data_IF_401782830361
#
_entry.id   IF_401782830361
#
_cell.length_a   1.000
_cell.length_b   1.000
_cell.length_c   1.000
_cell.angle_alpha   90.00
_cell.angle_beta   90.00
_cell.angle_gamma   90.00
#
_symmetry.space_group_name_H-M   'P 1'
#
loop_
_entity.id
_entity.type
_entity.pdbx_description
1 polymer ?
#
# COMPACT_ATOMS: atom_id res chain seq x y z
N UNK A 1 -58.75 8.50 27.63
CA UNK A 1 -57.78 7.54 27.28
C UNK A 1 -56.18 8.05 26.82
N UNK A 2 -55.43 7.75 27.65
CA UNK A 2 -53.81 8.26 27.44
C UNK A 2 -53.49 6.47 26.46
N UNK A 3 -51.95 7.15 25.24
CA UNK A 3 -51.81 6.07 24.65
C UNK A 3 -50.75 5.61 25.59
N UNK A 4 -50.67 4.09 25.41
CA UNK A 4 -49.46 3.10 26.28
C UNK A 4 -48.44 3.37 25.41
N UNK A 5 -47.20 4.06 25.98
CA UNK A 5 -45.46 4.08 25.91
C UNK A 5 -44.93 2.38 25.51
N UNK A 6 -44.41 2.12 24.82
CA UNK A 6 -44.23 1.34 24.52
C UNK A 6 -42.28 1.45 24.64
N UNK A 7 -41.74 0.56 26.25
CA UNK A 7 -40.02 1.14 26.13
C UNK A 7 -39.41 0.21 25.25
N UNK A 8 -38.94 1.34 24.30
CA UNK A 8 -37.70 1.37 23.20
C UNK A 8 -36.66 0.49 23.39
N UNK A 9 -36.99 -0.95 23.83
CA UNK A 9 -35.54 -1.50 24.18
C UNK A 9 -34.52 -1.71 22.90
N UNK A 10 -33.70 -0.79 22.78
CA UNK A 10 -32.39 -0.90 22.12
C UNK A 10 -32.05 -2.19 21.79
N UNK A 11 -32.49 -2.89 21.14
CA UNK A 11 -31.19 -3.94 20.46
C UNK A 11 -29.82 -4.44 20.53
N UNK A 12 -29.63 -4.41 22.15
CA UNK A 12 -27.90 -4.54 22.34
C UNK A 12 -27.33 -5.64 21.29
N UNK A 13 -26.69 -5.31 20.16
CA UNK A 13 -26.09 -6.78 19.45
C UNK A 13 -25.04 -7.01 19.99
N UNK A 14 -24.70 -8.26 20.65
CA UNK A 14 -23.77 -8.97 21.71
C UNK A 14 -22.75 -9.46 20.95
N UNK A 15 -22.73 -9.63 19.68
CA UNK A 15 -21.84 -9.93 18.38
C UNK A 15 -21.59 -11.08 18.42
N UNK A 16 -22.67 -12.36 19.23
CA UNK A 16 -22.70 -14.19 19.03
C UNK A 16 -23.34 -13.75 17.44
N UNK A 17 -22.90 -15.26 16.85
CA UNK A 17 -23.38 -15.85 15.95
C UNK A 17 -23.72 -17.28 16.41
N UNK A 18 -25.56 -16.52 16.63
CA UNK A 18 -26.27 -17.72 17.35
C UNK A 18 -26.92 -18.53 16.45
N UNK A 19 -26.69 -18.44 15.12
CA UNK A 19 -27.27 -19.54 14.07
C UNK A 19 -26.24 -20.18 13.50
N UNK A 20 -24.70 -19.59 13.85
CA UNK A 20 -23.77 -20.84 13.20
C UNK A 20 -23.74 -20.77 12.04
N UNK A 21 -24.10 -19.25 11.25
CA UNK A 21 -24.25 -19.35 9.71
C UNK A 21 -22.94 -18.81 9.10
N UNK A 22 -22.25 -17.94 10.04
CA UNK A 22 -20.75 -17.93 9.54
C UNK A 22 -19.53 -18.80 9.91
N UNK A 23 -19.09 -19.25 8.87
CA UNK A 23 -18.23 -20.27 8.76
C UNK A 23 -17.15 -19.92 9.53
N UNK A 24 -16.31 -21.80 10.34
CA UNK A 24 -15.77 -21.26 11.97
C UNK A 24 -14.07 -22.26 11.26
N UNK A 25 -13.21 -21.60 11.79
CA UNK A 25 -11.93 -22.26 11.79
C UNK A 25 -12.06 -23.66 12.54
N UNK A 26 -11.30 -24.63 12.13
CA UNK A 26 -11.26 -26.13 13.21
C UNK A 26 -10.55 -25.67 14.29
N UNK A 27 -9.90 -24.42 14.61
CA UNK A 27 -8.53 -24.13 15.71
C UNK A 27 -9.57 -23.50 16.92
N UNK A 28 -9.54 -24.49 17.68
CA UNK A 28 -10.33 -24.40 19.28
C UNK A 28 -10.43 -22.52 19.90
N UNK A 29 -8.58 -22.61 19.57
CA UNK A 29 -8.39 -21.01 20.17
C UNK A 29 -8.89 -19.45 18.86
N UNK A 30 -9.55 -20.09 17.72
CA UNK A 30 -10.01 -18.78 16.46
C UNK A 30 -11.37 -18.76 16.42
N UNK A 31 -12.07 -17.16 17.10
CA UNK A 31 -13.01 -17.17 17.17
C UNK A 31 -13.35 -16.32 15.38
N UNK A 32 -14.32 -16.94 15.03
CA UNK A 32 -14.11 -16.77 13.83
C UNK A 32 -15.00 -15.43 13.36
N UNK A 33 -16.31 -15.02 14.09
CA UNK A 33 -16.89 -14.10 14.31
C UNK A 33 -16.27 -13.11 14.50
N UNK A 34 -15.41 -13.08 15.72
CA UNK A 34 -14.54 -11.87 15.77
C UNK A 34 -13.36 -11.32 14.71
N UNK A 35 -13.05 -12.18 14.14
CA UNK A 35 -11.86 -11.94 12.91
C UNK A 35 -12.81 -10.87 11.82
N UNK A 36 -14.07 -11.91 11.34
CA UNK A 36 -14.80 -11.30 10.26
C UNK A 36 -15.24 -9.83 10.88
N UNK A 37 -15.51 -9.48 11.71
CA UNK A 37 -16.19 -8.72 12.44
C UNK A 37 -14.65 -7.40 12.50
N UNK A 38 -13.66 -7.81 12.78
CA UNK A 38 -12.35 -6.77 12.75
C UNK A 38 -11.87 -6.91 11.44
N UNK A 39 -11.95 -7.43 10.36
CA UNK A 39 -12.33 -7.54 8.77
C UNK A 39 -13.08 -6.56 8.27
N UNK A 40 -14.47 -6.27 8.57
CA UNK A 40 -15.39 -5.69 8.16
C UNK A 40 -15.13 -4.05 8.84
N UNK A 41 -14.53 -4.48 9.76
CA UNK A 41 -13.67 -3.17 10.34
C UNK A 41 -12.59 -2.07 9.31
N UNK A 42 -11.64 -2.57 9.68
CA UNK A 42 -10.81 -2.58 8.77
C UNK A 42 -10.71 -2.10 7.12
N UNK A 43 -10.74 -3.36 7.12
CA UNK A 43 -10.56 -3.42 5.19
C UNK A 43 -12.08 -3.68 4.11
N UNK A 44 -13.23 -3.33 5.01
CA UNK A 44 -14.41 -3.23 4.03
C UNK A 44 -15.09 -1.74 3.95
N UNK A 45 -14.98 -1.19 2.76
CA UNK A 45 -15.79 -0.36 1.95
C UNK A 45 -16.80 -0.47 1.38
N UNK A 46 -18.05 0.22 1.03
CA UNK A 46 -18.98 0.14 0.68
C UNK A 46 -19.14 -0.65 -0.93
N UNK A 47 -17.95 -0.74 -1.70
CA UNK A 47 -17.74 -1.13 -2.56
C UNK A 47 -17.51 -2.37 -2.73
N UNK A 48 -16.76 -2.88 -1.22
CA UNK A 48 -15.92 -4.32 -1.06
C UNK A 48 -17.76 -5.07 -0.57
N UNK A 49 -18.60 -4.54 0.10
CA UNK A 49 -19.80 -5.04 0.11
C UNK A 49 -20.52 -5.52 -1.00
N UNK A 50 -20.21 -4.58 -2.12
CA UNK A 50 -21.11 -4.91 -3.53
C UNK A 50 -20.55 -5.65 -4.39
N UNK A 51 -18.71 -5.70 -4.43
CA UNK A 51 -18.23 -6.69 -5.12
C UNK A 51 -17.38 -7.58 -4.86
N UNK A 52 -17.16 -7.59 -3.38
CA UNK A 52 -16.34 -8.78 -2.78
C UNK A 52 -16.64 -9.76 -1.81
N UNK A 53 -17.76 -9.53 -1.21
CA UNK A 53 -18.22 -10.14 -0.10
C UNK A 53 -19.09 -11.21 -0.59
N UNK A 54 -19.81 -10.68 -1.70
CA UNK A 54 -20.60 -11.79 -2.27
C UNK A 54 -19.92 -13.21 -2.88
N UNK A 55 -18.87 -12.76 -3.36
CA UNK A 55 -17.62 -14.09 -4.36
C UNK A 55 -17.15 -14.64 -2.82
N UNK A 56 -16.56 -13.91 -1.72
CA UNK A 56 -15.99 -14.53 -0.69
C UNK A 56 -17.12 -15.46 0.08
N UNK A 57 -18.32 -15.16 -0.18
CA UNK A 57 -19.51 -15.91 0.48
C UNK A 57 -19.85 -17.04 -0.19
N UNK A 58 -19.73 -17.25 -1.16
CA UNK A 58 -20.08 -18.76 -1.82
C UNK A 58 -19.21 -19.56 -1.45
N UNK A 59 -17.82 -19.54 -0.63
CA UNK A 59 -17.24 -20.08 -0.42
C UNK A 59 -16.65 -20.05 1.10
N UNK A 60 -16.47 -21.17 2.24
CA UNK A 60 -16.42 -21.07 3.49
C UNK A 60 -15.00 -20.72 4.00
N UNK A 61 -14.29 -21.47 2.81
CA UNK A 61 -12.43 -20.95 3.03
C UNK A 61 -12.03 -19.27 2.55
N UNK A 62 -12.90 -19.18 1.54
CA UNK A 62 -11.96 -17.78 1.00
C UNK A 62 -12.81 -16.80 1.61
N UNK A 63 -14.06 -16.78 2.41
CA UNK A 63 -14.15 -15.86 3.92
C UNK A 63 -13.16 -16.16 4.92
N UNK A 64 -13.12 -17.60 5.13
CA UNK A 64 -12.37 -17.81 6.21
C UNK A 64 -10.93 -17.19 5.83
N UNK A 65 -10.34 -16.98 4.90
CA UNK A 65 -8.93 -16.92 5.15
C UNK A 65 -8.82 -15.24 4.43
N UNK A 66 -9.58 -14.50 4.11
CA UNK A 66 -9.53 -13.01 4.46
C UNK A 66 -9.14 -12.29 5.75
N UNK A 67 -9.10 -13.44 6.74
CA UNK A 67 -8.63 -13.54 8.55
C UNK A 67 -7.20 -13.60 8.26
N UNK A 68 -6.59 -14.17 7.34
CA UNK A 68 -4.98 -13.96 7.10
C UNK A 68 -4.36 -12.57 7.51
N UNK A 69 -4.94 -11.48 6.70
CA UNK A 69 -4.67 -10.37 6.46
C UNK A 69 -5.28 -8.98 7.87
N UNK A 70 -6.20 -9.66 8.28
CA UNK A 70 -7.19 -9.39 9.65
C UNK A 70 -5.87 -9.33 10.33
N UNK A 71 -6.14 -10.89 10.76
CA UNK A 71 -5.32 -11.02 12.02
C UNK A 71 -3.78 -10.53 12.05
N UNK A 72 -2.96 -10.77 11.22
CA UNK A 72 -1.79 -10.26 11.19
C UNK A 72 -1.41 -8.33 11.11
N UNK A 73 -2.39 -7.85 10.50
CA UNK A 73 -3.07 -6.34 10.61
C UNK A 73 -2.74 -6.02 12.25
N UNK A 74 -3.63 -6.87 12.73
CA UNK A 74 -3.74 -6.71 14.23
C UNK A 74 -2.86 -6.75 15.31
N UNK A 75 -2.51 -7.77 15.01
CA UNK A 75 -0.70 -8.22 15.32
C UNK A 75 0.12 -6.81 15.66
N UNK A 76 -0.25 -6.69 14.47
CA UNK A 76 0.91 -5.47 14.22
C UNK A 76 0.58 -3.99 14.89
N UNK A 77 -1.25 -3.55 15.49
CA UNK A 77 -1.40 -2.38 15.32
C UNK A 77 -0.96 -2.84 17.27
N UNK A 78 -0.86 -4.27 17.49
CA UNK A 78 -0.72 -4.33 18.92
C UNK A 78 0.46 -3.96 19.13
N UNK A 79 1.41 -4.08 18.41
CA UNK A 79 2.93 -3.78 18.49
C UNK A 79 3.54 -5.16 18.80
N UNK A 80 3.07 -6.06 18.35
CA UNK A 80 3.83 -7.62 17.96
C UNK A 80 4.78 -7.32 16.98
N UNK A 81 6.13 -8.00 17.14
CA UNK A 81 7.36 -7.66 16.16
C UNK A 81 6.80 -9.03 15.21
N UNK A 82 6.16 -10.21 15.39
CA UNK A 82 5.86 -11.36 15.23
C UNK A 82 4.55 -11.86 15.02
N UNK A 83 4.30 -12.94 14.02
CA UNK A 83 2.87 -13.32 14.37
C UNK A 83 2.20 -13.96 15.61
N UNK A 84 1.07 -13.21 16.57
CA UNK A 84 0.72 -14.05 17.26
C UNK A 84 0.59 -15.67 17.33
N UNK A 85 0.34 -16.52 18.15
CA UNK A 85 -0.36 -18.23 17.78
C UNK A 85 -1.43 -17.99 17.29
N UNK A 86 -3.09 -17.13 17.36
CA UNK A 86 -3.54 -16.98 16.64
C UNK A 86 -3.75 -16.23 14.91
N UNK A 87 -2.82 -15.58 14.35
CA UNK A 87 -1.86 -15.28 13.48
C UNK A 87 -1.91 -16.70 12.80
N UNK A 88 -0.86 -17.35 13.41
CA UNK A 88 -0.06 -18.32 13.52
C UNK A 88 -0.83 -20.23 12.88
N UNK A 89 -2.14 -20.05 14.26
CA UNK A 89 -3.18 -21.31 13.57
C UNK A 89 -3.43 -20.79 12.08
N UNK A 90 -4.91 -19.18 12.04
CA UNK A 90 -5.09 -18.65 10.64
C UNK A 90 -4.53 -19.02 9.55
N UNK A 91 -2.99 -18.90 9.67
CA UNK A 91 -1.80 -19.23 8.24
C UNK A 91 -1.97 -20.52 8.23
N UNK A 92 -1.77 -21.67 9.36
CA UNK A 92 -1.47 -23.10 9.52
C UNK A 92 -2.91 -23.42 8.61
N UNK A 93 -3.89 -23.11 8.76
CA UNK A 93 -5.31 -24.27 8.12
C UNK A 93 -5.43 -23.39 6.88
N UNK A 94 -4.79 -22.04 6.79
CA UNK A 94 -5.32 -21.68 5.19
C UNK A 94 -4.05 -22.32 4.06
N UNK A 95 -3.20 -23.00 5.01
CA UNK A 95 -1.82 -23.80 4.05
C UNK A 95 -2.88 -24.87 3.74
N UNK A 96 -3.31 -25.84 4.68
CA UNK A 96 -4.22 -26.84 4.89
C UNK A 96 -4.91 -26.95 3.45
N UNK A 97 -6.11 -25.81 3.52
CA UNK A 97 -6.89 -25.63 2.19
C UNK A 97 -6.48 -25.33 1.25
N UNK A 98 -5.25 -24.62 0.81
CA UNK A 98 -4.31 -24.46 -0.21
C UNK A 98 -4.15 -25.81 -1.06
N UNK A 99 -3.49 -26.50 0.00
CA UNK A 99 -2.56 -28.08 -0.25
C UNK A 99 -4.02 -28.54 -1.13
N UNK A 100 -5.00 -29.00 -0.13
CA UNK A 100 -6.21 -29.60 -0.47
C UNK A 100 -6.99 -29.05 -2.12
N UNK A 101 -6.33 -27.73 -2.22
CA UNK A 101 -7.17 -27.33 -3.70
C UNK A 101 -5.98 -27.83 -4.39
N UNK A 102 -4.84 -27.64 -4.19
CA UNK A 102 -3.65 -27.87 -5.27
C UNK A 102 -3.40 -29.42 -5.55
N UNK A 103 -3.90 -30.19 -4.55
CA UNK A 103 -3.81 -31.50 -4.88
C UNK A 103 -5.04 -32.28 -6.31
N UNK A 104 -6.03 -31.68 -6.02
CA UNK A 104 -6.67 -31.84 -6.81
C UNK A 104 -7.30 -30.89 -7.99
N UNK A 105 -7.04 -31.61 -9.37
CA UNK A 105 -6.58 -31.44 -10.72
C UNK A 105 -8.03 -30.42 -11.40
N UNK A 106 -9.31 -30.90 -10.52
CA UNK A 106 -10.35 -30.05 -10.74
C UNK A 106 -10.35 -28.42 -9.92
N UNK A 107 -9.86 -28.79 -9.03
CA UNK A 107 -9.68 -27.11 -7.99
C UNK A 107 -8.19 -26.52 -8.30
N UNK A 108 -7.23 -27.37 -8.51
CA UNK A 108 -5.67 -26.41 -8.58
C UNK A 108 -5.69 -24.99 -9.45
N UNK A 109 -6.90 -24.90 -10.37
CA UNK A 109 -6.24 -24.04 -11.10
C UNK A 109 -7.59 -23.05 -11.11
N UNK A 110 -8.88 -23.04 -10.29
CA UNK A 110 -9.97 -22.11 -9.65
C UNK A 110 -9.06 -20.86 -9.54
N UNK A 111 -10.41 -19.72 -9.43
CA UNK A 111 -10.51 -18.84 -8.76
C UNK A 111 -10.21 -18.98 -7.14
N UNK A 112 -10.56 -19.49 -6.89
CA UNK A 112 -10.62 -19.84 -5.33
C UNK A 112 -9.58 -19.93 -4.66
N UNK A 113 -8.66 -21.26 -5.39
CA UNK A 113 -7.49 -21.62 -4.74
C UNK A 113 -6.53 -19.79 -4.99
N UNK A 114 -6.26 -19.51 -6.08
CA UNK A 114 -6.03 -18.22 -6.38
C UNK A 114 -5.89 -17.32 -4.85
N UNK A 115 -7.08 -17.11 -4.81
CA UNK A 115 -7.93 -16.07 -3.52
C UNK A 115 -7.32 -16.67 -2.50
N UNK A 116 -7.18 -17.87 -2.31
CA UNK A 116 -6.59 -18.44 -0.76
C UNK A 116 -5.16 -17.93 -0.74
N UNK A 117 -4.48 -18.43 -1.88
CA UNK A 117 -3.26 -18.33 -1.83
C UNK A 117 -2.81 -16.27 -2.02
N UNK A 118 -3.47 -15.47 -2.54
CA UNK A 118 -3.50 -14.26 -2.39
C UNK A 118 -3.59 -13.56 -0.89
N UNK A 119 -4.54 -14.41 -0.68
CA UNK A 119 -5.09 -13.99 1.08
C UNK A 119 -3.93 -14.22 1.80
N UNK A 120 -3.47 -15.61 1.78
CA UNK A 120 -2.45 -16.01 2.27
C UNK A 120 -1.01 -15.00 2.80
N UNK A 121 -0.41 -14.69 1.24
CA UNK A 121 0.56 -13.94 0.86
C UNK A 121 0.33 -12.52 1.25
N UNK A 122 -0.96 -12.06 0.81
CA UNK A 122 -1.45 -10.61 1.97
C UNK A 122 -1.35 -10.64 3.30
N UNK A 123 -0.99 -11.65 4.12
CA UNK A 123 -1.11 -12.02 5.34
C UNK A 123 0.26 -12.54 6.27
N UNK A 124 1.12 -12.91 4.69
CA UNK A 124 2.80 -12.91 4.67
C UNK A 124 3.67 -11.87 4.52
N UNK A 125 3.08 -10.43 3.70
CA UNK A 125 3.70 -9.33 3.46
C UNK A 125 4.19 -8.42 4.29
N UNK A 126 3.55 -8.74 5.69
CA UNK A 126 4.57 -7.75 7.00
C UNK A 126 5.62 -8.26 7.52
N UNK A 127 5.82 -9.84 7.12
CA UNK A 127 7.01 -10.71 7.62
C UNK A 127 8.24 -9.69 6.72
N UNK A 128 8.11 -9.37 5.71
CA UNK A 128 9.28 -8.55 4.60
C UNK A 128 9.74 -9.83 4.13
N UNK A 129 9.74 -11.16 4.27
CA UNK A 129 10.53 -12.13 3.32
C UNK A 129 10.72 -12.16 2.42
N UNK A 130 11.25 -11.92 1.30
CA UNK A 130 10.98 -11.83 0.02
C UNK A 130 11.22 -12.91 -0.51
N UNK A 131 11.93 -13.97 -0.29
CA UNK A 131 12.33 -15.59 -0.29
C UNK A 131 10.34 -16.14 -0.21
N UNK A 132 9.77 -16.01 0.31
CA UNK A 132 8.20 -16.08 1.00
C UNK A 132 7.29 -15.24 -0.33
N UNK A 133 7.81 -14.36 -0.95
CA UNK A 133 7.02 -14.03 -1.61
C UNK A 133 7.18 -14.42 -2.68
N UNK A 134 8.89 -14.37 -3.04
CA UNK A 134 8.83 -15.42 -4.58
C UNK A 134 8.42 -16.48 -5.02
N UNK A 135 8.17 -17.10 -3.86
CA UNK A 135 7.34 -18.75 -3.70
C UNK A 135 5.80 -18.21 -4.47
N UNK A 136 5.31 -17.92 -3.67
CA UNK A 136 3.93 -17.16 -3.76
C UNK A 136 3.68 -17.17 -5.36
N UNK A 137 4.56 -16.00 -5.35
CA UNK A 137 4.28 -15.16 -6.70
C UNK A 137 4.24 -15.82 -7.95
N UNK A 138 5.07 -16.88 -7.51
CA UNK A 138 5.99 -17.91 -8.81
C UNK A 138 4.41 -18.78 -8.73
N UNK A 139 4.16 -19.07 -7.52
CA UNK A 139 3.26 -20.12 -7.50
C UNK A 139 1.39 -19.59 -8.35
N UNK A 140 1.39 -18.52 -8.59
CA UNK A 140 0.08 -17.93 -8.44
C UNK A 140 0.37 -17.73 -9.89
N UNK A 141 1.64 -17.15 -10.63
CA UNK A 141 2.35 -16.91 -11.99
C UNK A 141 1.74 -18.30 -12.65
N UNK A 142 2.16 -19.67 -12.55
CA UNK A 142 2.30 -21.13 -12.92
C UNK A 142 0.89 -21.29 -12.69
N UNK A 143 -0.28 -21.20 -12.11
CA UNK A 143 -1.20 -21.46 -11.69
C UNK A 143 -2.74 -20.52 -13.24
N UNK A 144 -2.15 -19.42 -13.11
CA UNK A 144 -2.86 -18.27 -13.94
C UNK A 144 -2.34 -18.93 -15.53
N UNK A 145 -0.84 -19.19 -15.25
CA UNK A 145 -0.82 -19.46 -16.69
C UNK A 145 -1.24 -21.10 -17.14
N UNK A 146 -1.31 -21.48 -16.49
CA UNK A 146 -2.04 -23.06 -16.70
C UNK A 146 -3.58 -22.65 -17.22
N UNK A 147 -4.18 -21.92 -16.52
CA UNK A 147 -5.52 -21.72 -16.89
C UNK A 147 -5.91 -21.03 -18.10
N UNK A 148 -4.26 -20.07 -18.79
CA UNK A 148 -4.86 -20.31 -19.83
C UNK A 148 -4.28 -18.13 -20.01
N UNK A 149 -4.29 -17.88 -19.10
CA UNK A 149 -4.00 -16.22 -18.84
C UNK A 149 -4.91 -15.70 -18.03
N UNK A 150 -4.21 -13.77 -17.68
CA UNK A 150 -5.49 -12.96 -16.95
C UNK A 150 -6.42 -13.16 -17.16
N UNK A 151 -6.97 -13.07 -18.31
CA UNK A 151 -8.39 -12.31 -19.13
C UNK A 151 -9.26 -14.07 -18.76
N UNK A 152 -8.73 -15.07 -18.07
CA UNK A 152 -9.69 -16.08 -17.78
C UNK A 152 -9.84 -16.15 -16.60
N UNK A 153 -9.70 -15.10 -15.33
CA UNK A 153 -9.96 -14.77 -13.81
C UNK A 153 -11.24 -14.54 -14.32
N UNK A 154 -11.85 -15.09 -13.24
CA UNK A 154 -13.30 -14.98 -13.26
C UNK A 154 -14.22 -13.55 -12.40
N UNK A 155 -15.76 -13.83 -12.33
CA UNK A 155 -15.73 -12.58 -11.84
C UNK A 155 -16.03 -11.32 -12.16
N UNK A 156 -16.17 -11.18 -13.46
CA UNK A 156 -16.07 -9.85 -14.45
C UNK A 156 -14.20 -9.11 -14.38
N UNK A 157 -13.53 -9.94 -13.89
CA UNK A 157 -12.15 -9.27 -13.99
C UNK A 157 -11.70 -9.10 -12.44
N UNK A 158 -12.74 -8.78 -11.46
CA UNK A 158 -12.18 -8.80 -9.73
C UNK A 158 -10.86 -9.27 -9.57
N UNK A 159 -10.98 -10.76 -9.38
CA UNK A 159 -9.81 -11.64 -9.32
C UNK A 159 -8.22 -11.08 -10.10
N UNK A 160 -8.75 -11.05 -11.41
CA UNK A 160 -7.10 -10.43 -11.70
C UNK A 160 -6.91 -9.07 -11.50
N UNK A 161 -7.89 -7.96 -10.88
CA UNK A 161 -7.83 -6.78 -10.68
C UNK A 161 -6.88 -6.81 -9.41
N UNK A 162 -7.59 -7.83 -8.68
CA UNK A 162 -6.99 -7.77 -6.96
C UNK A 162 -5.64 -8.93 -7.19
N UNK A 163 -5.27 -9.66 -7.57
CA UNK A 163 -4.01 -10.60 -8.15
C UNK A 163 -3.13 -9.63 -8.66
N UNK A 164 -3.71 -8.70 -9.29
CA UNK A 164 -2.67 -7.83 -10.04
C UNK A 164 -2.03 -6.50 -9.46
N UNK A 165 -3.43 -5.76 -8.27
CA UNK A 165 -2.33 -5.21 -7.52
C UNK A 165 -1.82 -5.64 -6.17
N UNK A 166 -2.20 -6.94 -5.67
CA UNK A 166 -1.21 -7.44 -4.79
C UNK A 166 0.33 -7.66 -5.48
N UNK A 167 0.42 -8.28 -6.42
CA UNK A 167 1.15 -8.90 -6.71
C UNK A 167 2.68 -7.58 -7.01
N UNK A 168 1.41 -6.74 -7.48
CA UNK A 168 2.61 -5.23 -8.18
C UNK A 168 3.48 -4.59 -6.26
N UNK A 169 2.50 -4.70 -5.34
CA UNK A 169 2.94 -4.37 -4.00
C UNK A 169 4.13 -5.06 -3.74
N UNK A 170 4.29 -6.23 -4.20
CA UNK A 170 5.46 -6.99 -3.83
C UNK A 170 6.48 -6.35 -4.69
N UNK A 171 6.38 -6.50 -5.96
CA UNK A 171 7.60 -5.90 -7.07
C UNK A 171 7.86 -4.45 -6.37
N UNK A 172 6.84 -3.63 -5.88
CA UNK A 172 7.77 -1.84 -5.72
C UNK A 172 7.98 -2.43 -4.36
N UNK A 173 7.44 -3.27 -3.30
CA UNK A 173 8.27 -3.17 -2.14
C UNK A 173 9.96 -4.17 -2.40
N UNK A 174 9.84 -4.46 -3.28
CA UNK A 174 11.27 -5.27 -3.53
C UNK A 174 12.15 -4.79 -5.09
N UNK A 175 11.72 -3.69 -5.05
CA UNK A 175 12.46 -3.01 -6.21
C UNK A 175 12.37 -3.93 -7.38
N UNK A 176 11.51 -4.76 -7.81
CA UNK A 176 11.90 -5.88 -9.11
C UNK A 176 10.94 -5.87 -10.27
N UNK A 177 11.21 -5.70 -11.14
CA UNK A 177 10.22 -6.24 -12.54
C UNK A 177 9.39 -6.80 -12.70
N UNK A 178 7.94 -6.56 -13.03
CA UNK A 178 6.78 -7.41 -12.95
C UNK A 178 6.94 -8.20 -13.90
N UNK A 179 6.46 -9.70 -14.08
CA UNK A 179 6.70 -9.99 -15.09
C UNK A 179 5.16 -9.82 -15.76
N UNK A 180 5.89 -10.46 -17.50
CA UNK A 180 5.22 -9.38 -18.64
C UNK A 180 3.65 -9.61 -18.79
N UNK A 181 3.09 -10.76 -18.12
CA UNK A 181 1.75 -11.29 -18.12
C UNK A 181 1.11 -10.35 -17.40
N UNK A 182 1.10 -10.04 -16.08
CA UNK A 182 0.99 -8.80 -15.44
C UNK A 182 1.17 -7.83 -15.93
N UNK A 183 2.31 -7.05 -16.73
CA UNK A 183 2.75 -5.88 -17.47
C UNK A 183 1.54 -5.72 -18.11
N UNK A 184 1.05 -6.35 -19.03
CA UNK A 184 0.05 -6.41 -20.29
C UNK A 184 -1.44 -6.44 -19.76
N UNK A 185 -1.98 -6.50 -18.07
CA UNK A 185 -3.12 -6.65 -17.99
C UNK A 185 -3.52 -5.11 -18.02
N UNK A 186 -4.51 -5.01 -18.36
CA UNK A 186 -5.32 -3.53 -18.31
C UNK A 186 -6.46 -3.76 -17.68
N UNK A 187 -6.97 -3.41 -16.33
CA UNK A 187 -8.07 -3.28 -15.97
C UNK A 187 -9.45 -2.74 -16.44
N UNK A 188 -10.62 -3.61 -16.43
CA UNK A 188 -11.91 -3.45 -17.11
C UNK A 188 -12.34 -2.11 -16.49
N UNK A 189 -12.65 -1.33 -17.09
CA UNK A 189 -13.16 0.06 -16.66
C UNK A 189 -14.55 0.00 -17.61
N UNK A 190 -15.72 -0.01 -15.95
CA UNK A 190 -16.61 -0.31 -16.20
C UNK A 190 -17.80 1.08 -16.94
N UNK A 191 -17.17 2.33 -16.54
CA UNK A 191 -17.67 3.64 -17.16
C UNK A 191 -16.34 4.50 -17.36
N UNK A 192 -16.71 5.65 -18.48
CA UNK A 192 -16.07 6.89 -18.41
C UNK A 192 -15.70 7.84 -17.63
N UNK A 193 -14.89 8.15 -17.18
CA UNK A 193 -14.62 9.26 -16.28
C UNK A 193 -15.51 10.73 -16.62
N UNK A 194 -16.28 10.83 -15.45
CA UNK A 194 -16.43 12.35 -15.19
C UNK A 194 -16.23 13.11 -14.97
N UNK A 195 -16.17 14.70 -14.95
CA UNK A 195 -15.02 15.63 -14.05
C UNK A 195 -15.60 15.33 -12.31
N UNK A 196 -17.16 15.40 -12.26
CA UNK A 196 -17.80 15.08 -10.92
C UNK A 196 -17.00 13.79 -10.51
N UNK A 197 -16.84 13.06 -10.79
CA UNK A 197 -16.62 11.72 -10.39
C UNK A 197 -15.72 11.34 -9.20
N UNK A 198 -15.63 11.38 -7.83
CA UNK A 198 -14.68 10.79 -6.98
C UNK A 198 -13.65 10.08 -7.72
N UNK A 199 -12.37 10.29 -7.23
CA UNK A 199 -11.59 8.50 -7.41
C UNK A 199 -10.62 9.19 -6.76
N UNK A 200 -9.82 7.88 -6.61
CA UNK A 200 -8.53 8.45 -5.84
C UNK A 200 -7.07 8.76 -5.98
N UNK A 201 -7.27 10.01 -6.49
CA UNK A 201 -5.91 10.80 -7.22
C UNK A 201 -4.65 10.60 -6.64
N UNK A 202 -3.61 10.74 -6.98
CA UNK A 202 -2.72 10.73 -6.78
C UNK A 202 -1.16 11.24 -7.73
N UNK A 203 -0.07 11.62 -6.93
CA UNK A 203 1.11 11.89 -7.73
C UNK A 203 0.85 10.60 -9.08
N UNK A 204 0.80 9.65 -8.61
CA UNK A 204 1.06 8.29 -9.78
C UNK A 204 -0.03 7.93 -10.68
N UNK A 205 -1.57 8.70 -10.47
CA UNK A 205 -2.83 8.68 -11.20
C UNK A 205 -3.24 9.91 -10.99
N UNK A 206 -3.62 11.30 -11.98
CA UNK A 206 -3.92 12.12 -11.95
C UNK A 206 -4.23 12.10 -13.36
N UNK A 207 -5.54 10.99 -14.02
CA UNK A 207 -5.97 11.02 -15.30
C UNK A 207 -6.90 12.03 -15.98
N UNK A 208 -7.01 13.23 -14.92
CA UNK A 208 -7.43 14.87 -15.07
C UNK A 208 -6.09 16.00 -15.22
N UNK A 209 -6.76 16.70 -15.85
CA UNK A 209 -5.41 18.05 -15.86
C UNK A 209 -5.19 18.34 -14.40
N UNK A 210 -5.87 18.37 -13.23
CA UNK A 210 -6.20 19.07 -12.11
C UNK A 210 -6.20 17.63 -11.34
N UNK A 211 -6.09 17.71 -9.52
CA UNK A 211 -6.59 17.08 -8.98
C UNK A 211 -7.92 17.76 -8.08
N UNK A 212 -9.05 17.51 -9.07
CA UNK A 212 -10.33 17.56 -8.27
C UNK A 212 -10.83 17.14 -7.22
N UNK A 213 -10.44 15.97 -6.95
CA UNK A 213 -10.83 15.31 -5.89
C UNK A 213 -10.02 15.66 -4.63
N UNK A 214 -8.86 15.65 -4.95
CA UNK A 214 -7.28 16.00 -3.48
C UNK A 214 -8.25 17.72 -3.36
N UNK A 215 -8.55 18.75 -4.67
CA UNK A 215 -8.84 19.80 -3.80
C UNK A 215 -9.66 20.06 -3.42
N UNK A 216 -11.06 18.92 -3.58
CA UNK A 216 -12.53 19.18 -3.08
C UNK A 216 -12.37 19.04 -1.50
N UNK A 217 -10.92 17.77 -1.02
CA UNK A 217 -11.02 17.61 0.28
C UNK A 217 -10.62 18.61 1.31
N UNK A 218 -11.36 18.36 2.40
CA UNK A 218 -11.20 20.04 4.06
C UNK A 218 -10.02 19.55 3.99
N UNK A 219 -8.86 17.78 3.85
CA UNK A 219 -8.02 17.90 4.39
C UNK A 219 -6.65 18.32 3.76
N UNK A 220 -6.97 18.80 2.49
CA UNK A 220 -5.86 19.22 1.11
C UNK A 220 -5.61 20.84 1.35
N UNK A 221 -4.22 21.50 2.52
CA UNK A 221 -4.23 22.66 2.21
C UNK A 221 -3.48 23.26 0.82
N UNK A 222 -3.45 24.27 0.61
CA UNK A 222 -2.52 24.88 -1.04
C UNK A 222 -1.13 24.56 -0.74
N UNK A 223 -0.55 23.98 0.38
CA UNK A 223 1.02 23.48 0.48
C UNK A 223 0.69 21.80 0.31
N UNK A 224 0.17 21.44 0.83
CA UNK A 224 -0.03 19.94 0.46
C UNK A 224 -0.69 19.97 -1.00
N UNK A 225 -1.72 20.45 -1.88
CA UNK A 225 -1.55 20.53 -2.83
C UNK A 225 -0.57 20.58 -4.01
N UNK A 226 0.42 21.67 -3.20
CA UNK A 226 2.09 21.81 -4.38
C UNK A 226 2.65 21.19 -3.72
N UNK A 227 3.31 20.91 -3.04
CA UNK A 227 3.79 19.54 -2.94
C UNK A 227 3.39 18.09 -3.58
N UNK A 228 1.95 18.03 -3.96
CA UNK A 228 1.49 16.82 -4.60
C UNK A 228 1.72 17.01 -6.10
N UNK A 229 0.78 18.57 -6.62
CA UNK A 229 1.46 18.74 -8.02
C UNK A 229 2.82 18.30 -8.35
N UNK A 230 3.86 18.93 -7.44
CA UNK A 230 5.33 19.38 -8.02
C UNK A 230 5.87 17.58 -8.07
N UNK A 231 5.40 16.39 -7.12
CA UNK A 231 5.44 15.50 -7.36
C UNK A 231 4.92 14.66 -8.70
N UNK A 232 3.75 15.09 -9.24
CA UNK A 232 3.34 14.38 -10.54
C UNK A 232 3.65 14.91 -11.24
N UNK A 233 4.59 16.38 -11.89
CA UNK A 233 5.16 16.93 -12.34
C UNK A 233 6.26 16.72 -12.65
N UNK A 234 7.45 16.42 -11.41
CA UNK A 234 8.58 15.68 -11.34
C UNK A 234 8.14 14.44 -12.18
N UNK A 235 7.51 13.73 -11.32
CA UNK A 235 6.93 12.24 -12.14
C UNK A 235 7.34 12.44 -13.97
N UNK A 236 6.40 13.53 -14.80
CA UNK A 236 5.84 13.49 -15.62
C UNK A 236 7.28 14.04 -16.94
N UNK A 237 8.36 14.87 -16.19
CA UNK A 237 9.23 15.26 -16.53
C UNK A 237 11.00 14.37 -16.71
N UNK A 238 10.55 13.51 -15.25
CA UNK A 238 11.59 12.23 -15.60
C UNK A 238 11.21 11.20 -16.46
N UNK A 239 10.16 10.80 -16.44
CA UNK A 239 9.29 10.17 -17.81
C UNK A 239 9.98 10.45 -19.28
N UNK A 240 9.27 11.50 -18.96
CA UNK A 240 9.40 12.38 -20.48
C UNK A 240 10.83 12.23 -20.92
N UNK A 241 12.12 13.00 -20.51
CA UNK A 241 13.17 12.65 -20.62
C UNK A 241 13.86 11.23 -20.92
N UNK A 242 13.26 10.24 -20.21
CA UNK A 242 13.67 8.70 -20.46
C UNK A 242 13.30 8.24 -21.43
N UNK A 243 12.13 8.45 -22.24
CA UNK A 243 11.13 8.00 -22.98
C UNK A 243 11.85 8.79 -24.26
N UNK A 244 12.21 10.11 -24.31
CA UNK A 244 12.74 11.09 -25.71
C UNK A 244 13.75 11.90 -25.04
N UNK A 245 15.38 11.18 -24.97
CA UNK A 245 16.39 11.61 -24.75
C UNK A 245 16.54 12.78 -25.47
N UNK A 246 16.31 14.50 -24.82
CA UNK A 246 16.41 15.17 -25.62
C UNK A 246 18.21 15.73 -25.14
N UNK A 247 18.58 16.28 -26.57
CA UNK A 247 20.18 16.78 -26.49
C UNK A 247 20.19 17.44 -25.11
N UNK A 248 19.18 18.38 -24.51
CA UNK A 248 19.31 19.95 -24.07
C UNK A 248 19.16 18.94 -22.46
N UNK A 249 20.41 17.91 -21.89
CA UNK A 249 20.38 17.50 -20.63
C UNK A 249 20.17 18.64 -19.78
N UNK A 250 21.50 19.91 -19.67
CA UNK A 250 20.80 20.97 -18.82
C UNK A 250 19.67 21.83 -18.03
N UNK A 251 18.45 21.62 -19.53
CA UNK A 251 17.45 22.06 -19.71
C UNK A 251 16.37 20.85 -18.61
N UNK A 252 17.10 20.00 -18.41
CA UNK A 252 16.33 18.97 -17.56
C UNK A 252 16.92 19.04 -16.27
N UNK A 253 17.92 19.17 -16.30
CA UNK A 253 18.53 18.85 -14.73
C UNK A 253 18.40 20.67 -14.00
N UNK A 254 18.12 21.40 -14.88
CA UNK A 254 17.45 22.82 -14.20
C UNK A 254 16.46 22.77 -13.73
N UNK A 255 15.25 21.83 -14.53
CA UNK A 255 13.77 21.48 -14.39
C UNK A 255 13.91 20.98 -13.04
N UNK A 256 14.63 19.27 -12.69
CA UNK A 256 14.78 18.68 -11.17
C UNK A 256 15.51 19.36 -10.49
N UNK A 257 16.19 20.67 -10.18
CA UNK A 257 17.00 21.35 -9.17
C UNK A 257 15.68 22.80 -9.32
N UNK A 258 14.77 22.62 -9.76
CA UNK A 258 13.78 24.04 -9.33
C UNK A 258 12.85 22.71 -8.65
N UNK A 259 12.53 21.82 -8.83
CA UNK A 259 11.34 20.73 -8.18
C UNK A 259 12.28 20.87 -6.48
N UNK A 260 13.81 20.23 -6.36
CA UNK A 260 14.11 20.46 -5.56
C UNK A 260 14.19 21.80 -4.45
N UNK A 261 14.43 22.56 -5.21
CA UNK A 261 14.46 24.22 -4.70
C UNK A 261 13.23 24.43 -3.99
N UNK A 262 11.87 24.13 -4.44
CA UNK A 262 10.91 24.55 -4.22
C UNK A 262 10.47 23.72 -3.03
N UNK A 263 10.78 21.90 -3.22
CA UNK A 263 10.77 21.28 -2.01
C UNK A 263 11.19 21.70 -0.88
N UNK A 264 12.31 22.35 -0.54
CA UNK A 264 13.00 22.44 0.52
C UNK A 264 12.54 23.76 1.16
N UNK A 265 11.87 24.81 0.47
CA UNK A 265 10.78 25.73 0.70
C UNK A 265 9.80 25.40 1.67
N UNK A 266 9.65 24.08 2.08
CA UNK A 266 8.62 23.30 2.76
C UNK A 266 9.02 23.02 3.88
N UNK A 267 8.91 23.95 5.20
CA UNK A 267 9.47 23.79 6.64
C UNK A 267 8.82 22.27 6.88
N UNK A 268 9.88 21.45 7.62
CA UNK A 268 9.41 20.31 8.65
C UNK A 268 8.38 20.40 9.82
N UNK A 269 6.99 19.97 9.66
CA UNK A 269 5.88 20.07 10.60
C UNK A 269 6.73 19.69 12.51
N UNK A 270 7.69 19.22 12.59
CA UNK A 270 8.53 19.85 13.63
C UNK A 270 9.33 21.18 14.06
N UNK A 271 9.42 22.27 13.05
CA UNK A 271 9.66 23.60 13.52
C UNK A 271 8.55 24.20 13.93
N UNK A 272 8.71 24.94 15.02
CA UNK A 272 7.78 25.99 15.76
C UNK A 272 7.52 26.95 15.24
N UNK A 273 6.15 26.98 15.23
CA UNK A 273 6.31 28.59 15.29
C UNK A 273 5.65 28.77 12.99
N UNK A 274 5.22 27.76 12.66
CA UNK A 274 4.66 27.97 11.50
C UNK A 274 3.74 27.66 11.24
N UNK A 275 2.48 27.66 10.04
CA UNK A 275 1.64 27.28 9.85
C UNK A 275 1.25 25.47 9.66
N UNK A 276 2.07 24.77 9.61
CA UNK A 276 2.05 23.50 9.88
C UNK A 276 2.42 22.61 10.82
N UNK A 277 2.86 23.51 11.94
CA UNK A 277 3.77 23.10 13.28
C UNK A 277 2.82 21.95 13.71
N UNK A 278 3.16 20.70 13.78
CA UNK A 278 2.28 19.52 14.41
C UNK A 278 1.31 19.19 13.07
N UNK A 279 1.33 19.52 11.91
CA UNK A 279 0.48 18.86 10.80
C UNK A 279 1.18 17.75 10.38
N UNK A 280 0.84 16.31 10.98
CA UNK A 280 1.46 14.89 10.85
C UNK A 280 0.92 14.85 9.16
N UNK A 281 -0.04 14.94 8.93
CA UNK A 281 -0.67 14.67 7.08
C UNK A 281 0.40 15.66 6.67
N UNK A 282 0.40 16.63 6.40
CA UNK A 282 1.46 17.43 5.75
C UNK A 282 3.17 16.91 5.76
N UNK A 283 3.31 16.53 7.44
CA UNK A 283 4.83 15.93 7.37
C UNK A 283 4.58 14.76 6.72
N UNK A 284 3.72 13.36 6.44
CA UNK A 284 3.90 12.63 5.91
C UNK A 284 3.64 12.76 4.72
N UNK A 285 3.26 13.68 3.61
CA UNK A 285 3.03 14.26 2.75
C UNK A 285 5.01 14.72 2.09
N UNK A 286 5.11 15.54 2.97
CA UNK A 286 6.19 15.89 2.74
C UNK A 286 7.95 15.21 2.73
N UNK A 287 7.40 14.40 3.70
CA UNK A 287 8.56 12.91 3.79
C UNK A 287 8.49 12.51 2.62
N UNK A 288 7.51 11.75 2.17
CA UNK A 288 7.23 10.85 0.94
C UNK A 288 7.72 11.42 -0.54
N UNK A 289 7.57 13.32 -0.62
CA UNK A 289 7.97 13.89 -1.70
C UNK A 289 9.72 13.92 -1.25
N UNK A 290 10.11 14.28 -0.25
CA UNK A 290 11.50 14.58 -0.07
C UNK A 290 11.82 13.11 -0.66
N UNK A 291 11.93 11.92 -0.21
CA UNK A 291 12.35 10.65 -0.25
C UNK A 291 12.49 10.23 -2.11
N UNK A 292 10.79 10.24 -2.30
CA UNK A 292 10.91 10.54 -3.86
C UNK A 292 11.55 11.44 -4.80
N UNK A 293 12.05 12.84 -4.14
CA UNK A 293 12.75 13.66 -4.90
C UNK A 293 13.99 13.03 -5.29
N UNK A 294 14.77 13.02 -3.95
CA UNK A 294 16.05 12.70 -3.72
C UNK A 294 16.00 11.00 -4.97
N UNK A 295 15.51 10.32 -4.97
CA UNK A 295 15.51 8.75 -5.86
C UNK A 295 15.68 9.33 -7.13
N UNK A 296 14.29 10.47 -7.84
CA UNK A 296 14.73 10.52 -9.08
C UNK A 296 15.90 11.47 -9.54
N UNK A 297 16.03 12.47 -8.51
CA UNK A 297 17.07 13.54 -8.99
C UNK A 297 18.38 13.09 -8.58
N UNK A 298 18.67 11.89 -7.68
CA UNK A 298 20.47 11.18 -7.50
C UNK A 298 20.38 10.17 -8.61
N UNK A 299 18.91 9.42 -9.38
CA UNK A 299 18.96 8.48 -10.03
C UNK A 299 19.45 7.25 -9.27
N UNK A 300 18.80 7.21 -7.83
CA UNK A 300 18.95 5.97 -6.99
C UNK A 300 17.83 5.08 -6.52
N UNK A 301 17.72 4.27 -6.23
CA UNK A 301 16.67 3.34 -5.55
C UNK A 301 15.75 3.97 -4.96
N UNK A 302 14.60 4.34 -4.60
CA UNK A 302 13.88 4.28 -3.65
C UNK A 302 14.57 4.15 -1.60
N UNK A 303 14.41 2.77 -1.61
CA UNK A 303 15.38 2.37 -0.73
C UNK A 303 16.77 2.76 -0.38
N UNK A 304 17.66 3.61 -1.36
CA UNK A 304 18.57 4.30 -0.99
C UNK A 304 18.53 5.63 -0.43
N UNK A 305 17.55 5.71 -1.32
CA UNK A 305 17.01 7.20 -1.10
C UNK A 305 16.47 7.86 0.47
N UNK A 306 16.21 6.73 1.24
CA UNK A 306 16.22 7.54 2.51
C UNK A 306 17.46 7.51 3.32
N UNK A 307 18.69 7.52 2.87
CA UNK A 307 20.05 6.89 3.41
C UNK A 307 20.77 8.36 3.19
N UNK A 308 20.06 8.84 1.71
CA UNK A 308 20.66 10.68 1.08
C UNK A 308 19.93 11.87 1.58
N UNK A 309 19.58 11.68 2.99
CA UNK A 309 18.79 13.25 2.82
C UNK A 309 20.01 14.01 2.55
N UNK A 310 19.23 15.06 1.31
CA UNK A 310 20.13 16.09 1.25
C UNK A 310 19.98 17.14 2.41
N UNK A 311 20.55 17.75 2.46
CA UNK A 311 20.79 18.67 4.00
C UNK A 311 19.87 20.00 3.40
N UNK A 312 19.70 20.53 2.01
CA UNK A 312 18.84 21.40 1.44
C UNK A 312 17.37 20.56 1.66
N UNK A 313 17.07 19.92 1.40
CA UNK A 313 15.75 19.23 1.88
C UNK A 313 14.88 18.73 2.81
N UNK A 314 16.11 18.63 3.90
CA UNK A 314 15.33 18.02 5.28
C UNK A 314 15.91 19.06 6.25
N UNK A 315 16.56 19.87 6.25
CA UNK A 315 16.67 21.41 7.33
C UNK A 315 16.41 20.52 8.49
N UNK A 316 16.90 19.77 9.22
CA UNK A 316 16.77 19.26 10.33
C UNK A 316 17.44 20.12 11.32
N UNK A 317 15.85 20.46 11.98
CA UNK A 317 15.81 20.69 13.60
C UNK A 317 17.14 20.31 14.50
N UNK A 318 18.04 20.81 14.82
CA UNK A 318 19.20 20.48 15.20
C UNK A 318 18.89 20.12 17.03
N UNK A 319 18.24 20.20 17.78
CA UNK A 319 17.22 20.47 18.80
C UNK A 319 16.44 19.56 19.54
N UNK A 320 16.07 18.36 18.38
CA UNK A 320 15.36 17.57 18.91
C UNK A 320 15.42 16.30 18.60
N UNK A 321 16.08 15.82 17.60
CA UNK A 321 16.83 14.38 17.26
C UNK A 321 18.21 14.32 17.00
N UNK A 322 19.11 15.01 17.78
CA UNK A 322 20.37 15.37 17.83
C UNK A 322 21.64 14.68 18.08
N UNK A 323 21.60 12.76 17.80
CA UNK A 323 22.37 12.15 17.71
C UNK A 323 22.35 11.06 16.57
N UNK A 324 21.61 11.08 15.63
CA UNK A 324 21.75 9.65 14.23
C UNK A 324 21.39 10.29 13.45
N UNK A 325 22.06 10.03 11.88
CA UNK A 325 21.45 10.06 10.76
C UNK A 325 20.28 10.04 10.72
N UNK A 326 19.26 10.68 10.78
CA UNK A 326 18.01 10.25 10.39
C UNK A 326 17.34 9.50 9.11
N UNK A 327 16.85 8.22 9.43
CA UNK A 327 16.92 7.64 7.87
C UNK A 327 15.31 8.10 7.89
N UNK A 328 14.74 8.33 6.52
CA UNK A 328 14.09 9.07 6.06
C UNK A 328 12.57 8.70 5.81
N UNK A 329 12.44 7.08 6.13
CA UNK A 329 11.93 5.80 6.13
C UNK A 329 10.99 6.03 7.18
N UNK A 330 11.67 5.71 8.59
CA UNK A 330 11.89 5.75 9.47
C UNK A 330 11.00 6.94 10.34
N UNK A 331 11.32 8.40 9.69
CA UNK A 331 10.49 9.29 10.00
C UNK A 331 8.82 9.65 9.31
N UNK A 332 9.03 9.18 8.26
CA UNK A 332 7.65 9.12 7.51
C UNK A 332 6.45 7.99 7.95
N UNK A 333 7.41 7.17 8.53
CA UNK A 333 6.49 6.14 9.26
C UNK A 333 5.93 6.55 10.52
N UNK A 334 7.00 7.39 11.22
CA UNK A 334 6.58 8.15 12.83
C UNK A 334 5.84 9.37 12.48
N UNK A 335 5.29 9.99 11.15
CA UNK A 335 4.96 10.79 10.91
C UNK A 335 3.55 10.45 10.78
N UNK A 336 3.21 9.27 9.12
CA UNK A 336 2.06 8.79 9.25
C UNK A 336 1.20 8.18 10.74
N UNK A 337 2.15 7.72 11.40
CA UNK A 337 1.02 6.72 12.86
C UNK A 337 0.99 7.55 13.42
N UNK A 338 0.77 8.83 13.26
CA UNK A 338 0.18 9.85 14.46
C UNK A 338 -0.97 10.55 13.60
N UNK A 339 -1.33 10.62 11.98
CA UNK A 339 -2.50 10.83 11.64
C UNK A 339 -3.34 9.97 12.11
N UNK A 340 -4.83 10.34 11.31
CA UNK A 340 -6.21 9.74 11.49
C UNK A 340 -6.47 8.57 10.37
N UNK A 341 -5.64 7.23 10.30
CA UNK A 341 -5.86 6.15 9.42
C UNK A 341 -6.97 5.61 9.40
N UNK A 342 -8.56 6.09 10.40
CA UNK A 342 -9.34 5.12 10.82
C UNK A 342 -10.02 5.16 8.95
N UNK A 343 -10.32 6.45 8.53
CA UNK A 343 -10.59 6.61 7.29
C UNK A 343 -9.86 6.17 5.92
N UNK A 344 -8.58 6.16 5.87
CA UNK A 344 -7.60 6.29 5.22
C UNK A 344 -7.38 7.24 4.23
N UNK A 345 -7.93 8.46 5.13
CA UNK A 345 -7.54 9.79 4.37
C UNK A 345 -8.61 10.34 3.29
N UNK A 346 -10.10 9.65 3.36
CA UNK A 346 -10.96 9.73 2.54
C UNK A 346 -10.18 10.24 1.19
N UNK A 347 -10.85 11.84 1.38
CA UNK A 347 -10.48 12.88 -0.49
C UNK A 347 -9.34 12.08 -0.97
N UNK A 348 -8.41 11.91 0.38
CA UNK A 348 -6.35 11.77 -0.27
C UNK A 348 -6.33 10.38 0.14
N UNK A 349 -7.28 9.22 0.08
CA UNK A 349 -7.01 8.19 -0.05
C UNK A 349 -5.59 7.71 -1.21
N UNK A 350 -6.05 8.08 -2.45
CA UNK A 350 -4.92 7.91 -2.88
C UNK A 350 -3.51 8.02 -2.84
N UNK A 351 -3.42 9.58 -2.10
CA UNK A 351 -1.97 9.76 -1.75
C UNK A 351 -1.71 8.83 -0.63
N UNK A 352 -2.64 8.58 0.39
CA UNK A 352 -2.10 7.66 1.39
C UNK A 352 -1.84 6.26 0.22
N UNK A 353 -2.07 5.28 -0.33
CA UNK A 353 -1.53 4.60 -0.67
C UNK A 353 -0.79 4.89 -1.37
N UNK A 354 0.01 6.01 -1.98
CA UNK A 354 1.10 6.00 -2.77
C UNK A 354 2.38 6.61 -1.64
N UNK A 355 2.05 7.18 -1.12
CA UNK A 355 2.94 7.30 0.36
C UNK A 355 3.25 6.17 1.34
N UNK A 356 2.28 5.60 1.21
CA UNK A 356 2.62 4.43 2.07
C UNK A 356 3.40 3.18 1.40
N UNK A 357 3.38 3.14 -0.22
CA UNK A 357 4.17 2.23 -1.13
C UNK A 357 5.69 3.13 -0.88
N UNK A 358 5.92 4.24 -0.98
CA UNK A 358 6.70 5.07 -0.73
C UNK A 358 7.96 4.71 0.41
N UNK A 359 6.99 4.77 1.28
CA UNK A 359 7.54 4.60 2.28
C UNK A 359 7.71 2.90 2.80
N UNK A 360 6.87 2.16 2.18
CA UNK A 360 7.36 0.40 2.32
C UNK A 360 8.84 0.34 1.51
N UNK A 361 8.99 0.92 0.65
CA UNK A 361 10.07 0.48 -0.37
C UNK A 361 11.54 0.92 0.45
N UNK A 362 11.19 2.74 0.11
CA UNK A 362 12.04 3.14 1.33
C UNK A 362 12.89 2.33 2.31
N UNK A 363 11.64 1.84 2.86
CA UNK A 363 12.13 1.25 4.82
C UNK A 363 12.83 -0.15 3.97
N UNK A 364 13.38 -0.38 2.91
CA UNK A 364 13.62 -2.11 2.43
C UNK A 364 15.17 -1.91 2.92
N UNK A 365 15.87 -2.81 3.47
CA UNK A 365 17.05 -2.98 3.90
C UNK A 365 17.23 -4.11 2.59
N UNK A 366 18.23 -3.42 2.30
CA UNK A 366 19.05 -4.15 1.10
C UNK A 366 20.75 -4.79 1.58
N UNK A 367 20.80 -5.72 1.12
CA UNK A 367 22.28 -6.55 1.37
C UNK A 367 23.64 -5.31 1.48
N UNK A 368 23.09 -4.10 0.62
CA UNK A 368 24.04 -3.10 -0.08
C UNK A 368 23.93 -2.14 1.13
N UNK A 369 23.93 -2.44 2.25
CA UNK A 369 23.80 -1.34 3.48
C UNK A 369 25.26 -1.44 4.04
N UNK A 370 26.36 -2.16 3.63
CA UNK A 370 27.15 -2.26 3.81
C UNK A 370 28.53 -1.06 3.27
N UNK A 371 27.68 -0.88 1.83
CA UNK A 371 28.19 0.50 1.38
C UNK A 371 28.36 2.13 1.33
N UNK A 372 27.18 1.82 2.88
CA UNK A 372 26.68 3.35 3.26
C UNK A 372 27.43 3.58 4.48
N UNK A 373 28.33 4.29 5.04
CA UNK A 373 28.65 4.95 6.23
C UNK A 373 27.96 5.79 6.59
N UNK A 374 27.34 6.04 7.67
CA UNK A 374 27.81 4.99 9.22
C UNK A 374 26.84 4.13 9.04
N UNK A 375 27.60 2.45 8.97
CA UNK A 375 26.84 1.69 9.29
C UNK A 375 25.45 1.35 10.04
N UNK A 376 24.03 1.46 10.15
CA UNK A 376 23.06 1.76 10.74
C UNK A 376 23.50 0.81 12.12
N UNK A 377 22.84 1.17 12.88
CA UNK A 377 22.97 0.49 14.39
C UNK A 377 22.02 -0.53 14.31
N UNK A 378 22.29 -1.62 14.78
CA UNK A 378 21.35 -2.85 14.95
C UNK A 378 20.12 -2.60 15.32
N UNK A 379 20.10 -1.39 16.69
CA UNK A 379 18.48 -0.89 16.63
C UNK A 379 18.02 -0.13 15.86
N UNK A 380 18.15 0.60 14.95
CA UNK A 380 17.58 1.49 13.45
C UNK A 380 17.57 0.30 12.40
N UNK A 381 18.68 -0.85 12.59
CA UNK A 381 18.03 -1.90 11.62
C UNK A 381 16.75 -2.25 11.94
N UNK A 382 16.18 -2.67 13.33
CA UNK A 382 15.06 -3.35 14.21
C UNK A 382 13.91 -1.95 13.55
N UNK A 383 14.28 -1.13 14.09
CA UNK A 383 13.30 0.10 14.14
C UNK A 383 12.90 0.75 12.61
N UNK A 384 13.54 0.40 11.30
CA UNK A 384 13.24 0.16 9.62
C UNK A 384 13.18 -0.74 9.37
N UNK A 385 13.01 -2.26 10.04
CA UNK A 385 12.63 -2.98 9.56
C UNK A 385 10.82 -3.20 9.73
N UNK A 386 10.91 -2.74 11.35
CA UNK A 386 9.43 -2.15 11.33
C UNK A 386 8.94 -1.30 11.25
N UNK A 387 9.17 -0.50 10.80
CA UNK A 387 8.73 0.41 9.87
C UNK A 387 8.13 -0.02 8.58
N UNK A 388 9.17 -0.73 8.16
CA UNK A 388 8.68 -0.87 6.43
C UNK A 388 7.74 -2.42 7.02
N UNK A 389 7.26 -3.18 7.80
CA UNK A 389 6.02 -3.88 8.25
C UNK A 389 5.03 -2.85 8.41
N UNK A 390 4.72 -1.60 9.17
CA UNK A 390 4.12 -1.25 9.46
C UNK A 390 3.65 -0.45 7.91
N UNK A 391 4.04 -0.02 7.20
CA UNK A 391 4.12 0.85 5.73
C UNK A 391 3.61 -0.25 5.04
N UNK A 392 3.91 -1.64 5.05
CA UNK A 392 3.53 -2.39 4.39
C UNK A 392 1.83 -3.02 4.44
N UNK A 393 1.51 -3.03 5.79
CA UNK A 393 0.23 -3.65 6.07
C UNK A 393 -0.49 -1.84 5.85
N UNK A 394 -0.28 -0.83 5.93
CA UNK A 394 -0.90 0.81 5.55
C UNK A 394 -1.62 0.36 4.44
N UNK A 395 0.06 0.04 3.42
CA UNK A 395 -0.42 -0.32 1.62
C UNK A 395 -1.75 -1.05 1.35
N UNK A 396 -1.45 -2.45 2.32
CA UNK A 396 -2.02 -3.65 1.94
C UNK A 396 -3.56 -2.99 2.75
N UNK A 397 -3.89 -2.70 3.43
CA UNK A 397 -5.37 -2.33 4.16
C UNK A 397 -5.67 -0.70 3.11
N UNK A 398 -5.02 -0.27 2.26
CA UNK A 398 -5.63 0.91 1.78
C UNK A 398 -5.82 0.48 0.50
N UNK A 399 -5.11 -0.40 -0.22
CA UNK A 399 -5.07 -1.08 -1.21
C UNK A 399 -6.53 -2.23 -1.42
N UNK A 400 -6.73 -2.72 -0.26
CA UNK A 400 -7.70 -3.50 -0.29
C UNK A 400 -9.01 -2.72 -0.33
N UNK A 401 -9.33 -1.50 0.29
CA UNK A 401 -10.51 -0.68 0.27
C UNK A 401 -10.60 -0.25 -1.28
N UNK A 402 -9.03 0.54 -1.81
CA UNK A 402 -9.41 1.29 -3.17
C UNK A 402 -9.45 -0.21 -4.32
N UNK A 403 -9.19 -1.20 -4.30
CA UNK A 403 -8.94 -2.10 -5.77
C UNK A 403 -10.29 -2.80 -6.46
N UNK A 404 -11.31 -2.42 -4.54
CA UNK A 404 -12.36 -3.32 -5.71
C UNK A 404 -13.87 -1.93 -6.20
N UNK A 405 -13.27 -0.58 -5.66
CA UNK A 405 -14.06 0.51 -5.70
C UNK A 405 -13.35 0.97 -6.87
N UNK A 406 -11.86 1.11 -7.49
CA UNK A 406 -11.70 2.03 -8.05
C UNK A 406 -10.20 1.36 -8.90
N UNK A 407 -10.49 -0.15 -9.44
CA UNK A 407 -9.07 -0.74 -9.65
C UNK A 407 -8.68 0.20 -10.87
N UNK A 408 -8.74 0.45 -11.62
CA UNK A 408 -7.81 1.44 -12.40
C UNK A 408 -6.89 2.44 -12.26
N UNK A 409 -7.70 2.69 -10.89
CA UNK A 409 -6.98 4.02 -10.48
C UNK A 409 -5.48 3.32 -9.22
N UNK A 410 -5.85 2.24 -8.62
CA UNK A 410 -4.62 1.86 -8.05
C UNK A 410 -4.05 1.45 -8.60
N UNK A 411 -4.37 0.53 -9.78
CA UNK A 411 -3.57 -0.37 -10.84
C UNK A 411 -2.33 0.78 -11.26
N UNK A 412 -2.99 1.78 -11.97
CA UNK A 412 -2.22 2.85 -12.84
C UNK A 412 -1.53 3.39 -11.91
N UNK A 413 -1.97 3.51 -10.85
CA UNK A 413 -0.50 4.41 -9.82
C UNK A 413 0.47 3.36 -9.61
N UNK A 414 0.10 2.26 -9.47
CA UNK A 414 1.06 1.40 -9.20
C UNK A 414 2.14 0.97 -10.39
N UNK A 415 1.63 1.08 -11.77
CA UNK A 415 2.37 0.78 -12.69
C UNK A 415 3.17 2.00 -13.04
N UNK A 416 2.61 3.31 -12.77
CA UNK A 416 3.53 4.45 -12.76
C UNK A 416 4.50 4.35 -11.96
N UNK A 417 4.25 4.37 -10.83
CA UNK A 417 5.56 4.01 -9.91
C UNK A 417 6.43 3.02 -10.49
N UNK A 418 6.10 1.54 -10.54
CA UNK A 418 6.90 0.55 -11.61
C UNK A 418 7.90 0.98 -12.41
N UNK A 419 7.24 1.72 -12.92
CA UNK A 419 7.84 2.19 -14.18
C UNK A 419 9.13 3.03 -14.19
N UNK A 420 8.68 4.66 -13.21
CA UNK A 420 9.79 5.29 -12.50
C UNK A 420 10.66 4.47 -12.06
N UNK A 421 10.66 2.86 -11.09
CA UNK A 421 11.28 2.27 -10.48
C UNK A 421 12.19 1.82 -11.51
N UNK A 422 11.98 1.28 -12.25
CA UNK A 422 12.60 0.54 -13.77
C UNK A 422 13.85 1.21 -14.17
N UNK A 423 13.38 2.76 -14.63
CA UNK A 423 14.18 3.58 -14.73
C UNK A 423 15.30 4.27 -14.05
N UNK A 424 14.75 3.75 -12.45
CA UNK A 424 16.35 4.05 -11.48
C UNK A 424 16.96 2.80 -11.07
N UNK A 425 16.39 1.23 -11.46
CA UNK A 425 17.06 0.58 -11.60
C UNK A 425 18.46 0.43 -12.62
N UNK A 426 18.02 0.89 -14.13
CA UNK A 426 18.95 1.16 -14.67
C UNK A 426 20.06 1.89 -14.70
N UNK A 427 20.13 3.01 -14.12
CA UNK A 427 21.00 4.07 -13.90
C UNK A 427 21.52 3.56 -12.51
N UNK A 428 21.40 2.71 -11.51
CA UNK A 428 22.20 2.68 -10.56
C UNK A 428 23.25 1.09 -10.95
N UNK A 429 23.14 0.88 -12.24
CA UNK A 429 23.87 -0.55 -12.27
C UNK A 429 25.01 -0.16 -13.37
N UNK A 430 25.07 1.33 -13.67
CA UNK A 430 26.20 2.32 -14.15
C UNK A 430 26.60 2.46 -13.51
#
# INVERSE_FOLDING_TARGET
MQPSSFPSAALTYDGTDPFRVLPQFASKGVSSVDLIRQSTRYFVASTTLDVWVPIVMTHPHALLSTCCVTSTYVDMMNGLKTDSERSTLIKNESIIWINRELSNLATQTTDMTIILILHLLAGELRNCDENVFRIHESGIERIIVQRGGMDKLGWDGVVAGLTVSVIYDIYIFTERQPAAMFQSYIPKRSNPLKTSTAIPESPFYCPRSEFFTIAASPLCTEQIYNILADMRDLTEVFMSHYNTPSTATAAYESKLNAFQSRLSQHPSAHILNHAHTHNWLYESIRLAAVIYTTALVNRIPLSAASYFPDAALTTLDTASFATHPTNLAISLYEAMKRTDMSSCWGGLSGVFFCISLIGATAARTTGSEASFPPLPSPRDKERRQWARRCMIMYTTRVRTVLVFGHPVATIAAQKRLLAVMEVLGRGWCQ
#
